data_IF_483264681605
#
_entry.id   IF_483264681605
#
_cell.length_a   1.000
_cell.length_b   1.000
_cell.length_c   1.000
_cell.angle_alpha   90.00
_cell.angle_beta   90.00
_cell.angle_gamma   90.00
#
_symmetry.space_group_name_H-M   'P 1'
#
loop_
_entity.id
_entity.type
_entity.pdbx_description
1 polymer ?
#
# COMPACT_ATOMS: atom_id res chain seq x y z
N UNK A 1 12.72 -0.99 12.29
CA UNK A 1 13.62 -0.76 11.17
C UNK A 1 13.13 0.72 11.09
N UNK A 2 11.97 1.32 11.11
CA UNK A 2 11.72 2.80 10.97
C UNK A 2 11.78 3.82 11.99
N UNK A 3 12.36 3.34 13.91
CA UNK A 3 12.93 3.75 14.36
C UNK A 3 14.48 4.00 14.15
N UNK A 4 14.82 3.32 13.74
CA UNK A 4 16.68 3.81 13.67
C UNK A 4 16.97 4.92 12.47
N UNK A 5 15.90 5.15 11.58
CA UNK A 5 15.80 6.20 10.49
C UNK A 5 15.19 7.01 10.91
N UNK A 6 13.88 7.16 11.53
CA UNK A 6 13.28 8.05 11.98
C UNK A 6 13.03 8.22 13.27
N UNK A 7 13.60 8.58 14.44
CA UNK A 7 13.55 8.33 15.76
C UNK A 7 12.54 8.63 16.45
N UNK A 8 11.97 9.88 15.71
CA UNK A 8 10.49 10.89 15.89
C UNK A 8 9.25 10.18 15.76
N UNK A 9 9.23 9.33 15.09
CA UNK A 9 8.38 9.26 14.07
C UNK A 9 7.78 6.98 14.83
N UNK A 10 6.58 7.60 15.20
CA UNK A 10 5.61 6.13 15.98
C UNK A 10 5.40 5.19 15.19
N UNK A 11 5.64 4.13 14.48
CA UNK A 11 5.55 3.37 13.16
C UNK A 11 3.97 3.18 13.16
N UNK A 12 3.51 2.98 13.94
CA UNK A 12 2.11 2.23 14.26
C UNK A 12 0.78 3.46 14.13
N UNK A 13 1.58 4.80 14.79
CA UNK A 13 0.69 6.06 14.55
C UNK A 13 0.77 6.40 13.48
N UNK A 14 2.51 7.16 12.60
CA UNK A 14 2.24 7.82 11.77
C UNK A 14 2.10 7.15 10.23
N UNK A 15 2.53 5.77 9.87
CA UNK A 15 2.39 4.93 8.52
C UNK A 15 1.11 3.77 8.71
N UNK A 16 0.87 3.71 9.93
CA UNK A 16 -0.67 2.30 9.51
C UNK A 16 -1.85 2.74 8.84
N UNK A 17 -2.02 4.13 8.60
CA UNK A 17 -2.84 4.58 8.11
C UNK A 17 -2.47 6.29 7.48
N UNK A 18 -1.82 5.39 6.25
CA UNK A 18 -1.65 7.28 5.74
C UNK A 18 -0.88 6.94 3.95
N UNK A 19 -2.12 8.13 3.24
CA UNK A 19 -2.06 7.95 1.92
C UNK A 19 -2.90 6.93 1.48
N UNK A 20 -2.43 6.04 0.71
CA UNK A 20 -3.43 5.15 0.04
C UNK A 20 -3.12 4.07 -0.20
N UNK A 21 -1.89 3.67 0.48
CA UNK A 21 -0.99 2.52 0.42
C UNK A 21 -0.31 2.20 1.98
N UNK A 22 -0.07 3.26 2.86
CA UNK A 22 0.43 2.68 3.77
C UNK A 22 -0.53 2.27 5.05
N UNK A 23 -0.70 1.01 5.17
CA UNK A 23 -1.33 -0.06 5.85
C UNK A 23 -1.58 -1.30 5.16
N UNK A 24 -3.20 -1.78 6.05
CA UNK A 24 -3.46 -2.85 5.05
C UNK A 24 -4.53 -2.49 4.03
N UNK A 25 -3.74 -2.97 3.07
CA UNK A 25 -5.03 -3.61 1.54
C UNK A 25 -3.63 -2.05 0.85
N UNK A 26 -4.40 -1.25 0.43
CA UNK A 26 -3.79 -0.33 -0.42
C UNK A 26 -4.57 -0.39 -1.98
N UNK A 27 -4.88 0.86 -2.68
CA UNK A 27 -5.13 0.88 -4.32
C UNK A 27 -5.35 2.20 -4.60
N UNK A 28 -5.47 2.49 -6.04
CA UNK A 28 -5.63 3.50 -6.56
C UNK A 28 -4.19 4.15 -6.82
N UNK A 29 -4.16 5.41 -6.28
CA UNK A 29 -3.08 6.53 -7.39
C UNK A 29 -2.35 6.98 -5.87
N UNK A 30 -0.85 6.30 -5.42
CA UNK A 30 -0.05 7.28 -4.51
C UNK A 30 -0.27 8.83 -4.14
N UNK A 31 -0.77 9.34 -3.17
CA UNK A 31 -1.09 10.83 -2.72
C UNK A 31 0.43 12.02 -2.79
N UNK A 32 1.13 10.98 -2.64
CA UNK A 32 2.65 11.50 -2.34
C UNK A 32 4.15 10.49 -2.56
N UNK A 33 5.25 11.33 -2.32
CA UNK A 33 6.27 10.05 -2.01
C UNK A 33 6.37 9.00 -1.21
N UNK A 34 5.69 9.58 0.30
CA UNK A 34 5.56 8.33 1.26
C UNK A 34 4.43 7.41 0.81
N UNK A 35 3.65 7.78 0.73
CA UNK A 35 2.43 7.02 -0.09
C UNK A 35 2.73 5.95 -1.10
N UNK A 36 3.97 6.29 -2.17
CA UNK A 36 5.06 5.23 -3.03
C UNK A 36 5.61 4.90 -2.58
N UNK A 37 6.35 4.74 -1.34
CA UNK A 37 7.38 4.19 -0.80
C UNK A 37 6.54 2.72 -0.60
N UNK A 38 5.22 2.58 0.21
CA UNK A 38 4.26 2.01 0.83
C UNK A 38 3.86 1.34 -0.23
N UNK A 39 3.29 2.04 -1.31
CA UNK A 39 2.72 1.25 -2.45
C UNK A 39 4.34 -0.01 -2.84
N UNK A 40 5.42 0.25 -3.18
CA UNK A 40 6.57 -0.17 -3.51
C UNK A 40 6.74 -1.15 -2.60
N UNK A 41 6.74 -0.77 -1.23
CA UNK A 41 6.81 -2.46 0.01
C UNK A 41 5.60 -3.40 -0.13
N UNK A 42 4.31 -3.17 -0.18
CA UNK A 42 2.95 -4.25 -0.68
C UNK A 42 3.24 -4.95 -2.04
N UNK A 43 4.20 -4.28 -3.15
CA UNK A 43 4.33 -5.14 -4.09
C UNK A 43 5.48 -5.85 -3.72
N UNK A 44 6.65 -5.70 -2.97
CA UNK A 44 8.23 -6.40 -2.69
C UNK A 44 7.20 -7.29 -1.56
N UNK A 45 6.10 -7.34 -0.67
CA UNK A 45 5.77 -8.30 0.11
C UNK A 45 4.88 -9.31 -0.78
N UNK A 46 4.52 -8.93 -1.90
CA UNK A 46 3.80 -9.50 -2.67
C UNK A 46 4.64 -10.45 -3.50
N UNK A 47 5.78 -9.73 -3.97
CA UNK A 47 6.52 -10.61 -4.32
C UNK A 47 7.34 -12.19 -3.08
N UNK A 48 7.32 -11.37 -2.00
CA UNK A 48 8.10 -12.17 -0.62
C UNK A 48 6.90 -13.49 -0.58
N UNK A 49 5.80 -13.23 -0.58
CA UNK A 49 4.58 -14.56 -0.17
C UNK A 49 4.60 -15.25 -1.69
N UNK A 50 5.46 -15.05 -3.23
CA UNK A 50 5.12 -16.09 -4.19
C UNK A 50 6.66 -16.31 -4.10
N UNK A 51 7.66 -16.49 -3.11
CA UNK A 51 9.21 -16.33 -3.38
C UNK A 51 9.09 -17.76 -3.08
N UNK A 52 10.30 -18.57 -4.13
CA UNK A 52 10.60 -19.87 -3.78
C UNK A 52 11.04 -20.29 -2.05
N UNK A 53 11.83 -19.59 -1.82
CA UNK A 53 12.38 -19.99 -0.73
C UNK A 53 11.40 -19.70 1.01
N UNK A 54 10.29 -19.02 0.46
CA UNK A 54 9.25 -18.88 1.39
C UNK A 54 8.11 -19.16 1.34
N UNK A 55 8.36 -21.11 1.46
CA UNK A 55 7.79 -22.42 1.55
C UNK A 55 6.83 -22.55 2.95
N UNK A 56 7.35 -22.05 4.03
CA UNK A 56 5.87 -22.18 5.27
C UNK A 56 5.45 -21.17 5.17
N UNK A 57 4.37 -21.86 5.73
CA UNK A 57 2.78 -20.70 6.71
C UNK A 57 3.37 -19.74 7.48
N UNK A 58 4.77 -20.12 8.10
CA UNK A 58 5.57 -19.00 8.95
C UNK A 58 6.24 -17.67 8.11
N UNK A 59 6.29 -18.15 6.71
CA UNK A 59 7.07 -16.79 6.21
C UNK A 59 6.54 -16.13 5.43
N UNK A 60 5.22 -15.91 6.29
CA UNK A 60 4.66 -14.79 5.60
C UNK A 60 5.23 -13.40 5.99
N UNK A 61 5.30 -12.67 5.03
CA UNK A 61 6.23 -10.76 5.56
C UNK A 61 4.90 -10.43 6.11
N UNK A 62 3.83 -10.74 6.71
CA UNK A 62 3.46 -10.16 8.10
C UNK A 62 3.84 -10.25 9.54
N UNK A 63 4.31 -11.51 9.34
CA UNK A 63 4.84 -12.36 10.74
C UNK A 63 6.40 -12.87 10.66
N UNK A 64 6.85 -13.38 10.17
CA UNK A 64 7.91 -13.63 9.62
C UNK A 64 9.11 -12.95 10.92
N UNK A 65 10.02 -13.69 11.02
CA UNK A 65 11.14 -12.62 11.67
C UNK A 65 12.67 -12.92 11.31
N UNK A 66 13.01 -11.67 10.87
CA UNK A 66 14.65 -11.71 10.79
C UNK A 66 15.34 -10.59 11.25
N UNK A 67 16.79 -10.74 10.96
CA UNK A 67 17.85 -10.21 12.12
C UNK A 67 18.39 -9.27 10.83
N UNK A 68 18.10 -8.28 11.54
CA UNK A 68 18.96 -7.16 11.12
C UNK A 68 19.65 -5.72 11.81
N UNK A 69 20.71 -5.37 11.74
CA UNK A 69 21.44 -4.08 12.53
C UNK A 69 20.77 -2.93 12.38
N UNK A 70 21.52 -1.73 12.86
CA UNK A 70 21.01 -0.64 13.41
C UNK A 70 22.25 0.37 13.22
N UNK A 71 23.43 0.96 12.99
CA UNK A 71 24.50 1.16 13.34
C UNK A 71 24.31 2.47 14.17
N UNK A 72 25.07 3.33 14.82
CA UNK A 72 25.21 4.97 14.79
C UNK A 72 25.28 5.56 14.13
N UNK A 73 25.51 5.38 12.56
CA UNK A 73 25.17 6.52 11.64
C UNK A 73 23.28 6.10 10.88
N UNK A 74 23.24 5.14 11.63
CA UNK A 74 21.38 5.00 11.34
C UNK A 74 21.64 4.02 9.95
N UNK A 75 22.24 3.32 9.41
CA UNK A 75 22.38 2.57 8.68
C UNK A 75 21.92 0.95 8.58
N UNK A 76 20.58 0.82 8.53
CA UNK A 76 20.23 -0.58 8.40
C UNK A 76 21.24 -1.83 7.34
N UNK A 77 21.54 -3.00 8.36
CA UNK A 77 22.10 -4.13 7.56
C UNK A 77 21.22 -5.22 8.14
N UNK A 78 20.68 -5.88 6.57
CA UNK A 78 20.27 -7.07 7.06
C UNK A 78 21.01 -7.99 7.56
N UNK A 79 21.19 -9.35 8.34
CA UNK A 79 22.36 -10.01 8.91
C UNK A 79 22.19 -10.93 7.74
N UNK A 80 23.92 -11.32 7.09
CA UNK A 80 24.12 -12.64 6.66
C UNK A 80 23.40 -13.94 7.21
N UNK A 81 23.00 -14.36 8.81
CA UNK A 81 22.52 -14.96 9.30
C UNK A 81 20.85 -15.53 8.68
N UNK A 82 20.43 -14.08 8.13
CA UNK A 82 19.30 -14.83 7.40
C UNK A 82 19.40 -16.00 6.53
N UNK A 83 17.67 -16.44 6.31
CA UNK A 83 17.85 -17.78 5.30
C UNK A 83 17.29 -16.42 4.50
N UNK A 84 16.73 -17.25 3.16
CA UNK A 84 17.13 -16.66 1.73
C UNK A 84 15.36 -16.01 1.83
N UNK A 85 14.39 -16.56 2.47
CA UNK A 85 13.57 -15.88 2.37
C UNK A 85 13.21 -14.53 3.63
N UNK A 86 14.11 -14.77 4.75
CA UNK A 86 14.15 -13.99 5.88
C UNK A 86 15.03 -13.05 5.47
N UNK A 87 15.63 -13.36 4.65
CA UNK A 87 16.60 -11.91 4.14
C UNK A 87 15.85 -11.31 2.90
N UNK A 88 14.94 -11.93 2.16
CA UNK A 88 14.07 -11.02 1.14
C UNK A 88 13.16 -9.90 1.68
N UNK A 89 12.29 -10.60 2.49
CA UNK A 89 12.00 -9.88 3.48
C UNK A 89 12.29 -8.48 4.08
N UNK A 90 13.25 -8.95 5.02
CA UNK A 90 14.04 -7.98 5.69
C UNK A 90 14.69 -6.80 4.45
N UNK A 91 15.07 -7.22 3.05
CA UNK A 91 15.57 -6.33 1.88
C UNK A 91 13.81 -5.08 1.93
N UNK A 92 12.82 -6.08 1.71
CA UNK A 92 12.00 -5.14 2.17
C UNK A 92 11.66 -4.41 2.59
N UNK A 93 11.85 -4.19 3.84
CA UNK A 93 11.46 -3.40 5.14
C UNK A 93 12.50 -2.49 4.94
N UNK A 94 13.79 -2.80 4.50
CA UNK A 94 14.73 -1.57 4.50
C UNK A 94 14.59 -0.86 3.61
N UNK A 95 14.48 -1.40 2.46
CA UNK A 95 14.15 -0.21 1.08
C UNK A 95 12.95 0.75 1.35
N UNK A 96 11.96 0.18 2.22
CA UNK A 96 10.79 1.15 2.60
C UNK A 96 11.28 2.01 3.37
N UNK A 97 11.94 1.48 4.54
CA UNK A 97 12.12 2.79 5.39
C UNK A 97 13.27 3.33 5.11
N UNK A 98 14.33 3.02 4.06
CA UNK A 98 15.43 3.99 3.59
C UNK A 98 14.33 5.10 2.90
N UNK A 99 13.57 4.49 2.11
CA UNK A 99 12.50 5.12 1.45
C UNK A 99 11.84 6.34 2.08
N UNK A 100 11.02 5.59 3.49
CA UNK A 100 10.39 6.87 4.16
C UNK A 100 11.41 7.77 4.99
N UNK A 101 12.35 7.37 4.97
CA UNK A 101 13.19 8.25 5.43
C UNK A 101 14.15 10.03 4.21
N UNK A 102 13.53 9.58 3.31
CA UNK A 102 13.95 10.10 2.08
C UNK A 102 12.49 11.18 1.54
N UNK A 103 11.52 10.35 2.17
CA UNK A 103 10.37 11.14 1.58
C UNK A 103 9.92 12.36 2.88
N UNK A 104 9.14 13.46 2.44
CA UNK A 104 8.39 14.16 3.18
C UNK A 104 7.08 13.52 3.73
N UNK A 105 6.94 14.11 5.37
CA UNK A 105 5.56 13.11 6.14
C UNK A 105 4.56 14.26 5.74
N UNK A 106 4.10 14.36 5.15
CA UNK A 106 2.49 14.91 5.71
C UNK A 106 0.95 14.83 6.00
N UNK A 107 0.99 15.07 7.50
CA UNK A 107 0.29 14.71 8.51
C UNK A 107 -1.06 15.07 8.03
N UNK A 108 -1.82 15.77 6.91
CA UNK A 108 -2.70 15.85 6.43
C UNK A 108 -3.27 14.74 5.29
N UNK A 109 -2.86 13.65 5.01
CA UNK A 109 -2.65 12.73 4.06
C UNK A 109 -2.85 11.39 5.54
N UNK A 110 -2.76 11.66 6.53
CA UNK A 110 -3.66 10.19 7.34
C UNK A 110 -4.90 10.18 7.31
N UNK A 111 -5.18 9.16 6.99
CA UNK A 111 -7.00 8.58 7.70
C UNK A 111 -7.88 9.20 5.98
N UNK A 112 -6.97 9.02 5.04
CA UNK A 112 -8.02 9.61 4.11
C UNK A 112 -8.84 8.65 3.57
N UNK A 113 -9.93 9.27 2.97
CA UNK A 113 -10.73 8.60 3.00
C UNK A 113 -10.38 7.79 1.70
N UNK A 114 -11.37 6.34 1.20
CA UNK A 114 -10.89 5.59 -0.34
C UNK A 114 -11.43 6.48 -1.04
N UNK A 115 -12.56 7.37 -1.12
CA UNK A 115 -12.76 8.02 -2.65
C UNK A 115 -11.76 8.80 -3.22
N UNK A 116 -10.72 9.92 -1.73
CA UNK A 116 -9.32 9.94 -2.83
C UNK A 116 -8.67 9.26 -3.19
N UNK A 117 -8.62 7.94 -2.72
CA UNK A 117 -7.66 6.77 -3.65
C UNK A 117 -7.57 6.88 -5.15
N UNK A 118 -9.09 6.22 -4.88
CA UNK A 118 -10.01 5.84 -6.45
C UNK A 118 -10.44 6.80 -7.23
N UNK A 119 -10.43 8.48 -6.63
CA UNK A 119 -11.32 9.13 -7.54
C UNK A 119 -10.39 9.44 -8.72
N UNK A 120 -9.41 9.56 -8.64
CA UNK A 120 -8.44 9.52 -10.19
C UNK A 120 -9.17 8.52 -11.32
N UNK A 121 -9.48 7.33 -10.64
CA UNK A 121 -9.78 6.43 -11.66
C UNK A 121 -11.68 6.88 -12.12
N UNK A 122 -12.39 7.29 -11.46
CA UNK A 122 -13.83 7.47 -11.33
C UNK A 122 -13.45 8.96 -12.47
N UNK A 123 -12.60 9.54 -12.38
CA UNK A 123 -12.85 10.81 -13.03
C UNK A 123 -12.74 11.23 -14.98
N UNK A 124 -11.95 9.68 -15.17
CA UNK A 124 -12.03 9.02 -16.35
C UNK A 124 -13.32 8.36 -17.19
N UNK A 125 -13.98 8.34 -15.78
CA UNK A 125 -15.60 8.27 -16.71
C UNK A 125 -15.72 9.77 -17.13
N UNK A 126 -16.04 9.81 -18.49
CA UNK A 126 -16.50 10.73 -19.17
C UNK A 126 -17.93 11.14 -18.71
N UNK A 127 -18.42 12.38 -18.18
CA UNK A 127 -19.95 12.27 -17.99
C UNK A 127 -21.10 12.12 -18.35
N UNK A 128 -20.58 12.05 -19.60
CA UNK A 128 -21.26 11.31 -21.04
C UNK A 128 -21.98 9.71 -20.69
N UNK A 129 -20.81 9.06 -20.17
CA UNK A 129 -20.82 7.45 -20.21
C UNK A 129 -21.97 7.31 -18.77
N UNK A 130 -21.90 8.14 -17.71
CA UNK A 130 -22.86 8.26 -16.74
C UNK A 130 -24.44 8.68 -17.43
N UNK A 131 -24.45 9.48 -17.89
CA UNK A 131 -25.88 9.98 -18.94
C UNK A 131 -25.82 8.43 -19.33
N UNK A 132 -25.44 7.77 -20.22
CA UNK A 132 -25.75 6.73 -21.04
C UNK A 132 -26.46 5.58 -20.08
N UNK A 133 -25.62 5.34 -18.96
CA UNK A 133 -26.26 3.92 -17.91
C UNK A 133 -27.24 4.57 -17.44
N UNK A 134 -27.79 5.71 -16.98
CA UNK A 134 -28.83 6.29 -16.38
C UNK A 134 -29.80 6.37 -16.97
N UNK A 135 -29.59 6.99 -18.38
CA UNK A 135 -30.62 6.93 -19.68
C UNK A 135 -30.65 5.21 -19.83
N UNK A 136 -30.06 4.20 -19.84
CA UNK A 136 -30.08 2.60 -19.83
C UNK A 136 -31.24 2.20 -19.46
N UNK A 137 -30.76 2.65 -17.97
CA UNK A 137 -31.73 2.44 -16.39
C UNK A 137 -33.08 2.52 -16.97
N UNK A 138 -33.06 4.04 -16.94
CA UNK A 138 -34.37 4.50 -17.47
C UNK A 138 -35.36 3.69 -18.39
N UNK A 139 -34.85 3.62 -19.74
CA UNK A 139 -35.21 3.30 -21.00
C UNK A 139 -35.62 1.66 -20.57
N UNK A 140 -35.01 1.16 -19.50
CA UNK A 140 -35.37 0.08 -19.04
C UNK A 140 -36.57 -0.59 -18.07
N UNK A 141 -36.58 0.74 -17.24
CA UNK A 141 -37.84 0.95 -16.57
C UNK A 141 -39.11 1.40 -16.89
N UNK A 142 -38.61 2.45 -18.17
CA UNK A 142 -39.64 2.69 -19.43
C UNK A 142 -40.31 1.57 -19.95
N UNK A 143 -39.66 0.46 -20.44
CA UNK A 143 -40.13 -1.03 -21.23
C UNK A 143 -41.14 -1.84 -20.11
N UNK A 144 -40.39 -2.01 -18.73
CA UNK A 144 -41.06 -2.69 -17.81
C UNK A 144 -42.55 -2.05 -17.65
N UNK A 145 -42.47 -0.97 -17.64
CA UNK A 145 -43.71 0.31 -17.67
C UNK A 145 -45.19 -0.31 -18.63
N UNK A 146 -44.23 -0.71 -19.88
CA UNK A 146 -45.25 -1.14 -21.32
C UNK A 146 -45.70 -2.30 -21.38
N UNK A 147 -44.95 -3.14 -20.47
CA UNK A 147 -44.80 -4.83 -20.84
C UNK A 147 -46.42 -5.31 -20.16
N UNK A 148 -46.71 -4.24 -18.96
CA UNK A 148 -48.29 -4.65 -17.89
C UNK A 148 -48.94 -3.56 -18.05
N UNK A 149 -49.79 -3.56 -19.49
CA UNK A 149 -50.56 -2.83 -20.04
C UNK A 149 -51.32 -4.12 -21.03
#
# INVERSE_FOLDING_TARGET
>A
MVQCKLPERDPLLDFWDYGCYCGLGGGGIPVDEMDRCCQAHDECYEKAQNYESCDSIFDSPYFNFYEFDCDEQKTITCLSSNRDCDMFICMCDKVAVDCFAAASYDESKNGLPDEVCFSEAMGLVPSLLLLIFVGLVFQMTLMEGNVLS
#
